data_IF_223672646541
#
_entry.id   IF_223672646541
#
_cell.length_a   1.000
_cell.length_b   1.000
_cell.length_c   1.000
_cell.angle_alpha   90.00
_cell.angle_beta   90.00
_cell.angle_gamma   90.00
#
_symmetry.space_group_name_H-M   'P 1'
#
loop_
_entity.id
_entity.type
_entity.pdbx_description
1 polymer ?
#
# COMPACT_ATOMS: atom_id res chain seq x y z
N UNK A 1 42.74 -2.08 -6.83
CA UNK A 1 42.53 -2.45 -5.20
C UNK A 1 41.51 -1.60 -5.15
N UNK A 2 40.52 -2.15 -4.70
CA UNK A 2 38.97 -1.69 -4.33
C UNK A 2 38.84 -1.04 -2.75
N UNK A 3 38.72 -0.42 -3.18
CA UNK A 3 38.43 0.99 -1.80
C UNK A 3 36.90 0.75 -1.42
N UNK A 4 36.32 -0.22 -0.54
CA UNK A 4 35.21 -0.62 0.35
C UNK A 4 35.09 0.67 0.68
N UNK A 5 33.95 1.83 0.38
CA UNK A 5 33.59 2.95 1.61
C UNK A 5 32.72 1.84 2.78
N UNK A 6 33.48 1.89 3.30
CA UNK A 6 32.86 1.18 4.89
C UNK A 6 32.04 2.48 5.46
N UNK A 7 30.48 2.41 5.32
CA UNK A 7 29.67 3.27 6.25
C UNK A 7 29.78 3.14 7.61
N UNK A 8 30.12 4.91 7.70
CA UNK A 8 30.10 4.63 9.51
C UNK A 8 29.07 4.40 10.32
N UNK A 9 28.90 4.02 10.22
CA UNK A 9 27.36 3.43 11.71
C UNK A 9 27.82 4.09 12.85
N UNK A 10 27.23 4.77 13.26
CA UNK A 10 27.72 5.02 14.99
C UNK A 10 26.62 4.46 15.67
N UNK A 11 27.39 3.13 16.47
CA UNK A 11 26.80 2.22 17.09
C UNK A 11 26.79 2.96 18.79
N UNK A 12 26.01 2.79 19.40
CA UNK A 12 25.75 2.80 20.57
C UNK A 12 26.95 1.88 21.63
N UNK A 13 28.01 2.25 22.37
CA UNK A 13 28.98 1.23 22.72
C UNK A 13 28.03 1.04 24.53
N UNK A 14 27.83 -0.26 24.82
CA UNK A 14 27.64 -0.50 25.98
C UNK A 14 29.09 -0.71 26.81
N UNK A 15 29.31 -0.17 27.70
CA UNK A 15 30.69 -0.21 28.72
C UNK A 15 31.46 -0.90 28.80
N UNK A 16 31.17 -2.47 28.50
CA UNK A 16 31.43 -3.67 28.93
C UNK A 16 32.19 -4.35 27.66
N UNK A 17 33.28 -4.31 27.43
CA UNK A 17 34.30 -4.69 26.14
C UNK A 17 34.10 -6.17 25.85
N UNK A 18 32.64 -6.63 25.16
CA UNK A 18 33.18 -7.75 24.15
C UNK A 18 31.87 -7.81 23.38
N UNK A 19 31.89 -7.86 21.99
CA UNK A 19 31.29 -7.87 20.68
C UNK A 19 29.55 -7.23 20.80
N UNK A 20 29.84 -6.67 19.25
CA UNK A 20 28.58 -6.14 18.78
C UNK A 20 27.30 -6.99 18.37
N UNK A 21 26.60 -7.42 19.49
CA UNK A 21 25.24 -8.61 18.78
C UNK A 21 24.22 -8.60 18.12
N UNK A 22 23.86 -7.13 18.09
CA UNK A 22 23.15 -6.39 16.97
C UNK A 22 23.37 -5.17 15.84
N UNK A 23 23.13 -5.21 14.57
CA UNK A 23 23.08 -4.19 14.02
C UNK A 23 21.55 -3.64 13.82
N UNK A 24 21.02 -2.90 14.98
CA UNK A 24 19.68 -2.35 14.79
C UNK A 24 20.02 -0.88 14.03
N UNK A 25 19.58 -0.28 12.68
CA UNK A 25 19.22 0.82 12.36
C UNK A 25 18.95 1.70 13.42
N UNK A 26 19.62 2.77 13.67
CA UNK A 26 18.92 3.85 14.32
C UNK A 26 18.38 4.75 13.23
N UNK A 27 16.90 4.29 13.46
CA UNK A 27 15.98 5.18 12.99
C UNK A 27 15.87 6.56 13.35
N UNK A 28 16.26 7.79 12.90
CA UNK A 28 16.10 8.94 13.47
C UNK A 28 14.89 9.73 12.98
N UNK A 29 13.81 8.29 12.68
CA UNK A 29 12.28 8.93 12.35
C UNK A 29 11.47 9.18 13.16
N UNK A 30 12.01 9.19 14.57
CA UNK A 30 10.91 9.52 15.87
C UNK A 30 11.00 10.71 16.08
N UNK A 31 12.05 11.59 15.62
CA UNK A 31 12.33 13.62 16.32
C UNK A 31 12.41 14.35 15.28
N UNK A 32 11.71 14.48 14.75
CA UNK A 32 11.40 15.89 14.09
C UNK A 32 10.79 15.80 12.04
N UNK A 33 9.60 15.69 12.73
CA UNK A 33 8.65 16.09 11.28
C UNK A 33 8.63 17.67 11.02
N UNK A 34 9.48 18.49 10.55
CA UNK A 34 9.32 19.84 9.65
C UNK A 34 8.65 20.07 8.68
N UNK A 35 7.31 20.23 9.39
CA UNK A 35 5.64 20.02 8.39
C UNK A 35 6.40 21.57 7.38
N UNK A 36 6.93 22.71 8.05
CA UNK A 36 6.62 24.44 7.62
C UNK A 36 8.01 24.57 6.54
N UNK A 37 8.68 23.33 6.10
CA UNK A 37 9.52 23.84 5.22
C UNK A 37 9.17 23.30 3.76
N UNK A 38 8.80 21.80 3.92
CA UNK A 38 7.72 21.79 3.07
C UNK A 38 6.56 22.17 2.48
N UNK A 39 5.78 22.69 3.09
CA UNK A 39 4.88 23.68 2.56
C UNK A 39 5.43 25.34 1.92
N UNK A 40 6.30 25.33 2.42
CA UNK A 40 7.50 26.71 1.51
C UNK A 40 7.79 26.62 0.57
N UNK A 41 8.32 25.11 0.36
CA UNK A 41 9.13 24.50 -1.03
C UNK A 41 8.01 25.04 -2.30
N UNK A 42 6.71 23.71 -1.37
CA UNK A 42 5.47 23.87 -2.52
C UNK A 42 4.86 24.98 -2.79
N UNK A 43 4.98 25.79 -2.25
CA UNK A 43 4.46 27.46 -2.44
C UNK A 43 5.01 27.98 -2.80
N UNK A 44 6.68 28.01 -2.98
CA UNK A 44 7.48 29.07 -3.58
C UNK A 44 7.68 28.73 -5.40
N UNK A 45 7.40 27.32 -5.23
CA UNK A 45 7.25 26.64 -6.95
C UNK A 45 6.01 26.32 -7.30
N UNK A 46 4.77 27.13 -6.64
CA UNK A 46 3.26 26.81 -7.35
C UNK A 46 3.29 27.21 -8.77
N UNK A 47 3.54 28.35 -9.49
CA UNK A 47 3.24 29.14 -10.23
C UNK A 47 4.00 28.11 -11.79
N UNK A 48 5.05 27.37 -10.97
CA UNK A 48 6.15 26.81 -12.37
C UNK A 48 5.28 25.02 -12.09
N UNK A 49 4.64 24.20 -11.06
CA UNK A 49 4.39 23.28 -11.34
C UNK A 49 2.55 23.22 -11.89
N UNK A 50 2.43 24.66 -11.61
CA UNK A 50 0.81 24.63 -12.54
C UNK A 50 0.89 24.40 -14.09
N UNK A 51 2.49 24.75 -14.85
CA UNK A 51 2.47 24.82 -16.16
C UNK A 51 2.90 23.48 -16.52
N UNK A 52 2.97 22.60 -15.74
CA UNK A 52 3.35 21.33 -15.62
C UNK A 52 1.95 20.20 -16.30
N UNK A 53 1.98 19.21 -16.91
CA UNK A 53 1.41 17.92 -17.31
C UNK A 53 0.53 17.72 -15.90
N UNK A 54 -0.03 16.64 -15.43
CA UNK A 54 -0.34 16.41 -14.47
C UNK A 54 0.82 15.23 -13.69
N UNK A 55 0.86 14.54 -14.87
CA UNK A 55 1.97 13.13 -14.75
C UNK A 55 3.31 13.74 -13.70
N UNK A 56 3.63 14.71 -14.33
CA UNK A 56 5.11 15.43 -14.29
C UNK A 56 5.23 16.22 -12.86
N UNK A 57 3.95 17.15 -12.95
CA UNK A 57 3.69 17.74 -11.91
C UNK A 57 3.64 16.97 -10.65
N UNK A 58 3.14 15.75 -10.23
CA UNK A 58 3.31 14.43 -9.43
C UNK A 58 4.64 14.31 -8.78
N UNK A 59 5.05 13.73 -9.93
CA UNK A 59 6.59 13.38 -9.59
C UNK A 59 7.06 14.92 -8.80
N UNK A 60 7.53 15.75 -9.64
CA UNK A 60 8.28 17.14 -8.96
C UNK A 60 7.45 17.28 -7.01
N UNK A 61 6.14 17.02 -7.52
CA UNK A 61 5.58 17.35 -5.48
C UNK A 61 5.79 16.47 -4.72
N UNK A 62 5.70 15.30 -4.94
CA UNK A 62 6.30 14.14 -4.48
C UNK A 62 7.67 14.49 -3.95
N UNK A 63 9.06 14.56 -4.99
CA UNK A 63 10.26 14.67 -4.59
C UNK A 63 10.73 16.10 -3.85
N UNK A 64 9.70 17.49 -3.63
CA UNK A 64 9.51 18.09 -3.08
C UNK A 64 9.38 18.36 -1.55
N UNK A 65 8.79 17.33 -1.29
CA UNK A 65 8.37 16.72 0.06
C UNK A 65 9.08 15.54 0.51
N UNK A 66 9.79 14.50 -0.30
CA UNK A 66 10.64 13.88 -0.10
C UNK A 66 11.70 14.44 0.80
N UNK A 67 11.68 13.96 2.40
CA UNK A 67 12.85 14.27 3.16
C UNK A 67 14.38 13.59 2.82
N UNK A 68 14.03 12.69 2.65
CA UNK A 68 15.27 11.65 1.97
C UNK A 68 15.96 12.81 0.54
N UNK A 69 14.96 13.35 -0.21
CA UNK A 69 15.64 13.85 -1.40
C UNK A 69 15.85 15.02 -1.26
N UNK A 70 15.25 16.19 -0.77
CA UNK A 70 15.01 17.62 -0.42
C UNK A 70 15.78 17.95 1.39
N UNK A 71 15.54 16.88 2.00
CA UNK A 71 15.91 16.99 3.78
C UNK A 71 17.34 17.80 3.56
N UNK A 72 17.84 18.28 4.78
CA UNK A 72 18.75 18.77 4.76
C UNK A 72 19.18 18.05 6.31
N UNK A 73 20.37 17.49 6.58
CA UNK A 73 20.57 16.83 7.55
C UNK A 73 21.50 17.92 8.35
N UNK A 74 20.98 18.06 9.37
CA UNK A 74 21.55 19.03 10.75
C UNK A 74 22.98 18.25 11.09
N UNK A 75 24.09 18.87 10.51
CA UNK A 75 25.48 18.69 10.63
C UNK A 75 25.59 19.04 12.30
N UNK A 76 26.25 18.69 13.17
CA UNK A 76 26.77 19.45 14.46
C UNK A 76 27.99 20.18 14.11
N UNK A 77 27.68 21.26 14.76
CA UNK A 77 28.75 22.17 14.12
C UNK A 77 29.95 22.20 15.06
N UNK A 78 29.62 20.94 15.48
CA UNK A 78 31.38 20.79 16.95
C UNK A 78 31.41 18.90 16.72
N UNK A 79 32.20 18.94 16.03
CA UNK A 79 32.58 17.24 15.53
C UNK A 79 33.74 16.95 16.61
N UNK A 80 33.59 15.55 17.18
CA UNK A 80 34.96 15.59 17.72
C UNK A 80 36.54 15.01 17.09
N UNK A 81 36.22 15.33 16.05
CA UNK A 81 37.59 14.86 14.95
C UNK A 81 37.35 15.69 13.74
N UNK A 82 38.54 16.00 13.24
CA UNK A 82 38.99 16.85 11.94
C UNK A 82 38.22 16.02 10.72
N UNK A 83 38.00 14.67 10.99
CA UNK A 83 37.93 13.92 9.61
C UNK A 83 36.27 13.84 9.63
N UNK A 84 35.55 13.73 10.86
CA UNK A 84 33.94 13.54 10.68
C UNK A 84 33.71 15.07 10.47
N UNK A 85 34.64 16.33 10.55
CA UNK A 85 33.78 17.69 10.54
C UNK A 85 33.91 17.56 9.25
N UNK A 86 35.26 17.72 8.06
CA UNK A 86 35.44 17.12 6.88
C UNK A 86 34.08 16.67 6.18
N UNK A 87 34.04 15.47 6.67
CA UNK A 87 32.64 14.68 6.29
C UNK A 87 31.70 15.21 6.32
N UNK A 88 31.38 15.63 7.09
CA UNK A 88 30.15 16.59 7.29
C UNK A 88 29.90 17.88 6.58
N UNK A 89 30.83 18.84 6.22
CA UNK A 89 30.57 19.67 5.15
C UNK A 89 30.48 19.07 3.66
N UNK A 90 31.29 18.13 3.55
CA UNK A 90 31.27 17.15 2.14
C UNK A 90 29.92 16.69 2.10
N UNK A 91 28.71 16.49 3.01
CA UNK A 91 27.54 15.94 2.90
C UNK A 91 26.75 17.36 3.04
N UNK A 92 26.76 18.78 3.37
CA UNK A 92 26.11 19.46 3.39
C UNK A 92 26.40 20.37 1.42
N UNK A 93 27.43 19.93 1.53
CA UNK A 93 28.01 20.62 -0.17
C UNK A 93 26.99 19.67 -0.85
N UNK A 94 27.01 18.55 -0.87
CA UNK A 94 26.17 17.51 -2.00
C UNK A 94 25.18 17.36 -1.50
N UNK A 95 24.04 18.16 -0.44
CA UNK A 95 23.03 17.94 -0.52
C UNK A 95 22.65 19.90 -0.87
N UNK A 96 23.69 20.81 -1.04
CA UNK A 96 23.41 22.04 -1.50
C UNK A 96 23.03 21.57 -3.36
N UNK A 97 24.17 21.35 -4.08
CA UNK A 97 24.74 20.82 -4.88
C UNK A 97 23.38 19.71 -5.50
N UNK A 98 23.07 18.91 -4.67
CA UNK A 98 21.98 17.83 -5.34
C UNK A 98 20.41 19.05 -5.68
N UNK A 99 20.29 20.22 -4.29
CA UNK A 99 18.87 21.14 -4.43
C UNK A 99 19.17 21.95 -5.28
N UNK A 100 20.45 22.57 -5.76
CA UNK A 100 20.25 22.96 -6.88
C UNK A 100 20.32 22.88 -7.98
N UNK A 101 20.66 21.46 -8.47
CA UNK A 101 20.71 20.51 -9.39
C UNK A 101 19.00 20.14 -10.15
N UNK A 102 18.38 19.78 -8.86
CA UNK A 102 17.18 19.34 -8.83
C UNK A 102 16.19 20.54 -9.26
N UNK A 103 15.96 21.67 -8.08
CA UNK A 103 15.63 23.43 -9.05
C UNK A 103 15.82 22.74 -10.25
N UNK A 104 17.04 23.17 -11.09
CA UNK A 104 17.14 23.16 -12.49
C UNK A 104 16.81 22.60 -13.17
N UNK A 105 16.34 21.28 -12.59
CA UNK A 105 15.88 20.42 -13.30
C UNK A 105 13.98 20.90 -13.45
N UNK A 106 13.45 21.39 -12.58
CA UNK A 106 12.35 21.69 -12.25
C UNK A 106 11.65 22.90 -13.05
N UNK A 107 13.21 23.94 -13.60
CA UNK A 107 12.31 24.87 -14.88
C UNK A 107 12.84 24.56 -16.32
N UNK A 108 13.04 23.07 -16.22
CA UNK A 108 13.66 22.42 -17.34
C UNK A 108 12.52 22.18 -18.30
N UNK A 109 11.88 22.01 -19.46
CA UNK A 109 11.01 21.55 -20.10
C UNK A 109 11.02 20.40 -20.79
N UNK A 110 12.57 20.38 -21.34
CA UNK A 110 13.44 19.68 -21.62
C UNK A 110 12.97 18.05 -21.12
N UNK A 111 13.63 18.52 -19.47
CA UNK A 111 13.25 17.15 -17.91
C UNK A 111 11.38 17.21 -18.24
N UNK A 112 11.02 17.42 -18.92
CA UNK A 112 9.03 17.64 -18.46
C UNK A 112 8.77 16.56 -19.81
N UNK A 113 9.46 16.71 -20.99
CA UNK A 113 9.48 15.94 -22.12
C UNK A 113 9.37 14.39 -22.02
N UNK A 114 11.47 14.64 -21.30
CA UNK A 114 11.60 13.17 -21.54
C UNK A 114 10.82 12.18 -19.97
N UNK A 115 10.65 13.06 -18.77
CA UNK A 115 9.22 12.06 -18.10
C UNK A 115 8.63 11.61 -18.25
N UNK A 116 7.75 12.86 -19.45
CA UNK A 116 6.35 11.79 -20.47
C UNK A 116 7.14 10.77 -21.28
N UNK A 117 8.31 10.78 -22.10
CA UNK A 117 8.70 9.83 -22.37
C UNK A 117 8.95 8.38 -21.79
N UNK A 118 9.98 8.77 -20.85
CA UNK A 118 10.08 7.59 -20.07
C UNK A 118 8.71 6.92 -19.48
N UNK A 119 7.73 7.45 -18.87
CA UNK A 119 6.28 6.78 -18.65
C UNK A 119 5.64 5.90 -19.61
N UNK A 120 6.24 6.56 -21.67
CA UNK A 120 5.49 5.89 -22.60
C UNK A 120 7.02 4.44 -22.91
N UNK A 121 7.54 5.30 -22.64
CA UNK A 121 8.43 3.93 -23.06
C UNK A 121 8.51 3.25 -21.72
N UNK A 122 8.25 2.87 -20.37
CA UNK A 122 7.98 1.97 -19.13
C UNK A 122 6.47 1.38 -19.47
N UNK A 123 5.58 2.02 -20.39
CA UNK A 123 4.22 1.20 -20.72
C UNK A 123 4.62 0.34 -21.70
N UNK A 124 5.26 0.93 -22.46
CA UNK A 124 5.88 -0.39 -23.79
C UNK A 124 6.52 -1.29 -23.31
N UNK A 125 7.28 -1.24 -22.77
CA UNK A 125 8.51 -2.63 -21.81
C UNK A 125 7.36 -3.01 -20.90
N UNK A 126 6.67 -3.04 -20.14
CA UNK A 126 5.23 -3.71 -19.21
C UNK A 126 4.91 -4.29 -20.27
N UNK A 127 3.69 -3.75 -21.80
CA UNK A 127 3.53 -4.42 -22.52
C UNK A 127 4.07 -5.51 -22.97
N UNK A 128 5.24 -5.53 -23.42
CA UNK A 128 6.03 -6.25 -24.59
C UNK A 128 6.47 -7.47 -22.98
N UNK A 129 6.76 -7.10 -22.11
CA UNK A 129 7.17 -8.18 -20.93
C UNK A 129 6.21 -9.07 -20.96
N UNK A 130 4.74 -9.01 -21.15
CA UNK A 130 4.07 -10.12 -20.66
C UNK A 130 4.33 -11.17 -21.54
N UNK A 131 4.55 -12.40 -21.08
CA UNK A 131 4.43 -13.68 -21.63
C UNK A 131 2.93 -14.08 -22.44
N UNK A 132 3.37 -14.74 -23.45
CA UNK A 132 2.03 -14.53 -24.42
C UNK A 132 1.56 -15.85 -23.84
N UNK A 133 1.99 -16.88 -23.07
CA UNK A 133 1.36 -17.98 -22.45
C UNK A 133 0.99 -17.74 -21.00
N UNK A 134 -0.13 -17.44 -20.55
CA UNK A 134 -0.36 -16.92 -18.61
C UNK A 134 -0.89 -18.40 -17.95
N UNK A 135 0.72 -18.92 -18.17
CA UNK A 135 0.17 -20.23 -16.53
C UNK A 135 0.17 -20.00 -15.79
N UNK A 136 0.19 -20.85 -14.89
CA UNK A 136 -0.01 -20.54 -13.30
C UNK A 136 1.29 -19.84 -12.61
N UNK A 137 2.24 -19.66 -13.06
CA UNK A 137 3.58 -18.54 -12.83
C UNK A 137 4.06 -17.65 -13.67
N UNK A 138 2.87 -16.82 -14.12
CA UNK A 138 3.38 -16.06 -15.43
C UNK A 138 3.49 -14.17 -14.96
N UNK A 139 3.01 -14.51 -13.31
CA UNK A 139 2.68 -13.52 -12.97
C UNK A 139 4.48 -13.04 -12.13
N UNK A 140 5.07 -14.07 -11.70
CA UNK A 140 6.43 -14.32 -10.96
C UNK A 140 7.35 -14.07 -12.42
N UNK A 141 6.93 -14.97 -13.73
CA UNK A 141 7.91 -14.37 -14.77
C UNK A 141 7.73 -12.99 -15.44
N UNK A 142 6.68 -12.51 -15.68
CA UNK A 142 6.58 -11.05 -15.59
C UNK A 142 7.17 -10.41 -14.67
N UNK A 143 6.97 -10.28 -14.19
CA UNK A 143 7.75 -9.55 -13.07
C UNK A 143 9.43 -9.71 -13.34
N UNK A 144 10.28 -10.72 -13.06
CA UNK A 144 10.99 -10.94 -13.14
C UNK A 144 11.68 -10.33 -14.90
N UNK A 145 11.00 -10.82 -15.86
CA UNK A 145 11.04 -10.07 -17.14
C UNK A 145 11.54 -8.63 -17.04
N UNK A 146 10.00 -7.64 -16.30
CA UNK A 146 10.08 -6.25 -16.26
C UNK A 146 11.56 -5.88 -15.33
N UNK A 147 12.02 -6.59 -14.41
CA UNK A 147 12.47 -6.02 -13.55
C UNK A 147 14.18 -6.01 -14.04
N UNK A 148 14.31 -6.96 -15.31
CA UNK A 148 15.53 -7.53 -16.15
C UNK A 148 15.51 -6.39 -17.65
N UNK A 149 14.48 -5.44 -17.81
CA UNK A 149 13.97 -4.85 -18.79
C UNK A 149 14.22 -3.39 -18.20
N UNK A 150 13.92 -3.25 -17.23
CA UNK A 150 13.85 -1.87 -16.30
C UNK A 150 15.36 -2.03 -16.02
N UNK A 151 15.98 -3.23 -15.21
CA UNK A 151 17.71 -2.31 -15.18
C UNK A 151 18.65 -2.75 -15.98
N UNK A 152 17.85 -2.82 -17.60
CA UNK A 152 19.22 -2.16 -19.04
C UNK A 152 18.86 -1.37 -19.26
N UNK A 153 17.61 -0.18 -18.87
CA UNK A 153 17.30 1.03 -19.08
C UNK A 153 17.58 1.95 -18.01
N UNK A 154 17.29 1.47 -16.67
CA UNK A 154 17.81 2.60 -15.45
C UNK A 154 19.71 2.67 -15.63
N UNK A 155 20.15 3.99 -14.71
CA UNK A 155 20.86 5.10 -14.83
C UNK A 155 22.11 4.53 -14.97
N UNK A 156 22.69 3.44 -15.50
CA UNK A 156 23.41 3.51 -16.09
C UNK A 156 23.40 3.02 -18.22
N UNK A 157 22.34 3.26 -18.70
CA UNK A 157 21.88 2.72 -19.79
C UNK A 157 21.45 3.81 -20.56
N UNK A 158 20.32 4.09 -21.62
CA UNK A 158 19.83 4.58 -22.49
C UNK A 158 19.13 5.65 -21.88
N UNK A 159 18.42 5.85 -20.98
CA UNK A 159 18.37 6.93 -20.22
C UNK A 159 18.79 8.01 -19.63
N UNK A 160 19.90 7.33 -18.99
CA UNK A 160 20.55 8.47 -18.42
C UNK A 160 21.86 9.52 -19.41
N UNK A 161 21.68 8.60 -20.79
CA UNK A 161 22.60 9.55 -22.01
C UNK A 161 21.03 10.19 -22.40
N UNK A 162 20.27 10.31 -22.15
CA UNK A 162 19.25 10.97 -22.64
C UNK A 162 18.69 12.01 -21.63
N UNK A 163 19.08 12.05 -20.32
CA UNK A 163 18.81 12.90 -19.47
C UNK A 163 19.84 13.93 -19.56
N UNK A 164 21.57 13.18 -19.81
CA UNK A 164 22.33 14.35 -20.18
C UNK A 164 22.42 14.70 -20.97
N UNK A 165 21.68 14.60 -22.44
CA UNK A 165 21.73 15.68 -23.59
C UNK A 165 20.81 16.88 -23.12
N UNK A 166 19.69 16.84 -22.33
CA UNK A 166 18.97 17.51 -21.86
C UNK A 166 19.61 18.60 -20.78
N UNK A 167 20.49 18.10 -20.03
CA UNK A 167 21.09 18.95 -19.36
C UNK A 167 22.16 19.56 -19.43
N UNK A 168 22.54 19.71 -20.40
CA UNK A 168 24.35 19.73 -21.24
C UNK A 168 25.25 21.01 -20.77
N UNK A 169 24.23 22.11 -20.21
CA UNK A 169 24.45 23.31 -19.89
C UNK A 169 24.90 23.51 -18.41
N UNK A 170 24.24 21.75 -17.42
CA UNK A 170 24.80 22.19 -16.10
C UNK A 170 26.24 21.54 -15.55
N UNK A 171 26.86 23.11 -14.56
CA UNK A 171 28.07 22.28 -13.98
C UNK A 171 28.14 21.30 -12.75
N UNK A 172 27.21 20.49 -12.71
CA UNK A 172 26.71 19.73 -11.60
C UNK A 172 27.67 18.39 -11.89
N UNK A 173 28.35 17.72 -10.51
CA UNK A 173 29.14 16.83 -10.55
C UNK A 173 28.11 15.33 -11.23
N UNK A 174 28.70 14.65 -12.03
CA UNK A 174 27.94 13.39 -12.61
C UNK A 174 27.13 12.19 -11.84
N UNK A 175 27.87 12.26 -10.60
CA UNK A 175 27.42 11.71 -9.24
C UNK A 175 26.21 12.36 -8.75
N UNK A 176 26.07 13.56 -8.80
CA UNK A 176 24.60 13.98 -8.47
C UNK A 176 23.84 13.93 -9.88
N UNK A 177 24.45 14.46 -11.25
CA UNK A 177 23.17 14.07 -11.93
C UNK A 177 22.49 12.89 -11.76
N UNK A 178 23.59 11.65 -11.90
CA UNK A 178 23.10 10.11 -11.75
C UNK A 178 21.88 9.91 -10.70
N UNK A 179 22.64 10.61 -9.34
CA UNK A 179 21.65 10.25 -8.51
C UNK A 179 20.21 11.10 -8.73
N UNK A 180 20.06 12.32 -9.10
CA UNK A 180 18.61 13.61 -9.29
C UNK A 180 17.84 12.54 -10.38
N UNK A 181 18.57 12.01 -11.57
CA UNK A 181 18.24 10.79 -12.49
C UNK A 181 17.38 9.70 -12.25
N UNK A 182 18.44 9.00 -11.24
CA UNK A 182 17.43 7.77 -10.42
C UNK A 182 16.67 8.26 -9.52
N UNK A 183 16.15 9.04 -8.67
CA UNK A 183 15.45 9.55 -8.09
C UNK A 183 14.26 10.72 -8.98
N UNK A 184 14.19 10.71 -10.47
CA UNK A 184 12.92 11.00 -11.00
C UNK A 184 12.58 9.73 -11.97
N UNK A 185 13.44 8.55 -12.14
CA UNK A 185 12.87 7.77 -12.87
C UNK A 185 12.39 6.86 -12.26
N UNK A 186 12.91 6.41 -10.65
CA UNK A 186 12.13 5.72 -9.86
C UNK A 186 10.75 6.45 -9.47
N UNK A 187 10.54 7.88 -9.40
CA UNK A 187 9.18 8.43 -9.61
C UNK A 187 8.44 8.36 -10.30
N UNK A 188 9.28 8.46 -11.72
CA UNK A 188 8.24 7.95 -12.69
C UNK A 188 7.59 6.34 -13.08
N UNK A 189 8.36 5.64 -12.22
CA UNK A 189 7.51 4.01 -12.02
C UNK A 189 6.77 3.78 -11.25
N UNK A 190 7.15 4.68 -10.49
CA UNK A 190 6.17 4.66 -9.11
C UNK A 190 4.88 5.10 -9.66
N UNK A 191 4.91 6.51 -9.75
CA UNK A 191 3.45 7.33 -10.09
C UNK A 191 2.92 6.14 -10.88
N UNK A 192 4.11 5.86 -11.78
CA UNK A 192 3.03 4.98 -13.12
C UNK A 192 2.08 3.34 -12.73
N UNK A 193 2.99 3.15 -11.17
CA UNK A 193 1.97 1.50 -10.97
C UNK A 193 1.82 1.47 -9.63
N UNK A 194 1.49 3.07 -9.32
CA UNK A 194 0.89 3.57 -7.53
C UNK A 194 -0.38 3.93 -8.37
N UNK A 195 -1.41 2.52 -8.29
CA UNK A 195 -2.55 2.43 -8.68
C UNK A 195 -3.14 4.04 -7.92
N UNK A 196 -4.20 4.33 -8.65
CA UNK A 196 -5.09 5.51 -8.16
C UNK A 196 -5.79 5.14 -7.07
N UNK A 197 -5.63 4.89 -6.18
CA UNK A 197 -6.33 4.60 -4.72
C UNK A 197 -6.58 6.23 -3.94
N UNK A 198 -6.15 7.04 -4.54
CA UNK A 198 -6.52 8.76 -4.77
C UNK A 198 -6.79 9.57 -5.62
N UNK A 199 -7.02 9.11 -6.94
CA UNK A 199 -7.30 9.75 -7.99
C UNK A 199 -8.34 9.36 -8.73
N UNK A 200 -9.38 8.65 -8.48
CA UNK A 200 -10.68 9.07 -9.92
C UNK A 200 -11.69 9.61 -8.39
N UNK A 201 -11.54 10.84 -8.59
CA UNK A 201 -12.27 11.58 -7.56
C UNK A 201 -13.56 11.91 -8.32
N UNK A 202 -13.88 11.50 -9.62
CA UNK A 202 -15.01 12.06 -10.68
C UNK A 202 -16.44 10.59 -10.52
N UNK A 203 -15.68 9.16 -9.56
CA UNK A 203 -17.07 8.32 -9.27
C UNK A 203 -17.25 8.06 -7.79
N UNK A 204 -18.31 8.76 -7.40
CA UNK A 204 -18.80 8.33 -6.01
C UNK A 204 -17.52 7.20 -5.40
N UNK A 205 -16.69 7.06 -4.80
CA UNK A 205 -15.61 6.06 -4.51
C UNK A 205 -16.23 5.27 -3.23
N UNK A 206 -17.37 5.94 -2.88
CA UNK A 206 -18.41 5.02 -1.96
C UNK A 206 -19.51 5.29 -2.20
N UNK A 207 -20.88 4.10 -2.14
CA UNK A 207 -22.20 5.22 -1.02
C UNK A 207 -21.88 5.90 -0.02
N UNK A 208 -23.56 6.18 -0.02
CA UNK A 208 -23.73 7.53 1.33
C UNK A 208 -23.37 6.51 2.46
N UNK A 209 -22.37 6.83 3.38
CA UNK A 209 -21.54 6.57 4.73
C UNK A 209 -22.88 6.05 5.52
N UNK A 210 -24.53 6.64 5.92
CA UNK A 210 -25.14 6.04 6.39
C UNK A 210 -26.45 5.27 5.78
N UNK A 211 -26.15 4.68 4.43
CA UNK A 211 -26.75 3.43 3.63
C UNK A 211 -27.38 2.74 4.51
N UNK A 212 -28.82 2.46 4.75
CA UNK A 212 -29.14 1.38 5.56
C UNK A 212 -29.93 0.30 4.08
N UNK A 213 -30.14 -1.12 4.09
CA UNK A 213 -30.73 -1.86 3.61
C UNK A 213 -31.96 -1.60 3.50
N UNK A 214 -32.61 -1.42 2.34
CA UNK A 214 -34.26 -1.46 2.51
C UNK A 214 -34.72 -2.89 3.08
N UNK A 215 -34.25 -3.93 2.43
CA UNK A 215 -34.99 -4.94 3.01
C UNK A 215 -33.91 -5.80 3.72
N UNK A 216 -34.11 -7.05 4.56
CA UNK A 216 -33.01 -8.15 4.84
C UNK A 216 -33.23 -9.17 3.80
N UNK A 217 -32.28 -9.59 2.90
CA UNK A 217 -32.21 -10.49 1.86
C UNK A 217 -33.03 -11.95 2.37
N UNK A 218 -33.64 -12.25 1.65
CA UNK A 218 -34.19 -13.98 1.97
C UNK A 218 -33.61 -15.04 0.99
N UNK A 219 -33.32 -15.51 1.96
CA UNK A 219 -32.17 -16.52 1.09
C UNK A 219 -33.43 -17.96 1.23
N UNK A 220 -32.76 -18.78 -0.17
CA UNK A 220 -33.67 -20.03 0.08
C UNK A 220 -32.62 -21.29 0.54
N UNK A 221 -32.91 -22.23 1.19
CA UNK A 221 -32.56 -23.34 2.18
C UNK A 221 -30.88 -23.52 1.53
N UNK A 222 -30.60 -24.00 0.12
CA UNK A 222 -29.88 -23.84 -0.48
C UNK A 222 -28.68 -22.75 -0.29
N UNK A 223 -28.88 -21.66 -0.41
CA UNK A 223 -28.52 -20.12 -0.30
C UNK A 223 -28.09 -19.83 0.92
N UNK A 224 -28.52 -20.60 1.59
CA UNK A 224 -28.77 -19.78 3.42
C UNK A 224 -27.35 -21.02 3.57
N UNK A 225 -27.62 -22.23 3.06
CA UNK A 225 -26.17 -23.40 3.89
C UNK A 225 -25.22 -22.76 3.58
N UNK A 226 -25.10 -22.26 2.12
CA UNK A 226 -23.70 -21.76 1.48
C UNK A 226 -23.64 -20.39 1.72
N UNK A 227 -24.38 -19.47 2.75
CA UNK A 227 -24.12 -18.12 3.13
C UNK A 227 -23.39 -18.84 4.65
N UNK A 228 -24.22 -19.58 5.22
CA UNK A 228 -23.78 -19.90 6.54
C UNK A 228 -22.45 -20.63 6.37
N UNK A 229 -22.00 -21.33 5.70
CA UNK A 229 -20.55 -21.91 5.51
C UNK A 229 -19.43 -20.36 5.16
N UNK A 230 -19.99 -19.68 3.77
CA UNK A 230 -19.15 -18.26 3.64
C UNK A 230 -18.76 -17.69 5.19
N UNK A 231 -20.03 -17.54 5.99
CA UNK A 231 -20.00 -16.74 7.04
C UNK A 231 -18.63 -17.62 8.54
N UNK A 232 -19.11 -19.06 8.24
CA UNK A 232 -18.09 -19.69 9.20
C UNK A 232 -16.76 -19.68 9.00
N UNK A 233 -16.39 -19.36 7.63
CA UNK A 233 -15.02 -19.65 6.89
C UNK A 233 -14.51 -17.79 7.40
N UNK A 234 -15.51 -16.94 7.16
CA UNK A 234 -14.60 -15.43 7.71
C UNK A 234 -14.53 -15.65 9.00
N UNK A 235 -15.72 -16.45 10.24
CA UNK A 235 -14.78 -16.11 11.47
C UNK A 235 -13.61 -17.45 11.66
N UNK A 236 -13.66 -18.72 10.91
CA UNK A 236 -12.60 -19.44 10.95
C UNK A 236 -11.39 -18.55 10.74
N UNK A 237 -11.46 -17.16 9.56
CA UNK A 237 -10.06 -16.72 9.19
C UNK A 237 -9.78 -15.95 10.00
N UNK A 238 -10.56 -15.22 10.43
CA UNK A 238 -10.28 -14.14 11.86
C UNK A 238 -9.41 -14.52 12.96
N UNK A 239 -10.19 -15.86 13.29
CA UNK A 239 -9.67 -16.28 14.25
C UNK A 239 -7.98 -17.20 14.42
N UNK A 240 -8.57 -18.11 13.33
CA UNK A 240 -6.87 -19.04 13.04
C UNK A 240 -5.90 -18.51 11.91
N UNK A 241 -6.40 -17.70 10.69
CA UNK A 241 -5.39 -17.58 9.69
C UNK A 241 -4.88 -16.49 8.62
N UNK A 242 -5.53 -15.65 9.71
CA UNK A 242 -4.97 -13.58 9.67
C UNK A 242 -4.03 -13.49 9.84
N UNK A 243 -3.05 -13.31 9.42
CA UNK A 243 -1.72 -13.14 9.70
C UNK A 243 -1.88 -11.63 10.47
N UNK A 244 -2.86 -10.85 9.84
CA UNK A 244 -3.04 -9.33 10.51
C UNK A 244 -3.18 -9.54 11.81
N UNK A 245 -4.23 -9.95 12.06
CA UNK A 245 -5.15 -10.29 13.23
C UNK A 245 -3.97 -10.85 14.20
N UNK A 246 -3.54 -11.84 14.12
CA UNK A 246 -2.57 -13.14 14.63
C UNK A 246 -1.53 -11.81 14.84
N UNK A 247 -0.73 -11.19 14.57
CA UNK A 247 0.39 -10.19 14.56
C UNK A 247 -0.30 -9.23 15.93
N UNK A 248 -1.41 -8.75 15.62
CA UNK A 248 -1.91 -7.82 16.71
C UNK A 248 -1.68 -8.06 18.10
N UNK A 249 -1.38 -6.92 18.82
CA UNK A 249 -1.10 -6.86 20.23
C UNK A 249 -1.74 -6.87 20.97
N UNK A 250 -2.90 -6.70 20.48
CA UNK A 250 -3.77 -7.25 21.39
C UNK A 250 -4.99 -8.26 20.91
N UNK A 251 -4.26 -9.51 20.01
CA UNK A 251 -5.00 -10.70 19.51
C UNK A 251 -5.86 -11.48 20.27
N UNK A 252 -5.06 -11.60 21.47
CA UNK A 252 -5.48 -12.21 22.86
C UNK A 252 -7.24 -11.86 23.54
N UNK A 253 -7.20 -11.25 23.45
CA UNK A 253 -8.49 -10.00 23.51
C UNK A 253 -9.74 -10.20 22.39
N UNK A 254 -9.14 -9.81 21.44
CA UNK A 254 -10.06 -10.18 20.30
C UNK A 254 -10.16 -11.17 19.67
N UNK A 255 -9.37 -12.29 20.10
CA UNK A 255 -9.90 -13.92 19.79
C UNK A 255 -11.04 -14.29 20.91
N UNK A 256 -10.96 -13.80 21.66
CA UNK A 256 -12.17 -14.26 22.96
C UNK A 256 -13.39 -13.43 22.77
N UNK A 257 -13.10 -12.24 21.70
CA UNK A 257 -14.75 -11.43 21.67
C UNK A 257 -15.18 -12.24 20.35
N UNK A 258 -14.40 -12.55 19.33
CA UNK A 258 -14.69 -12.88 18.01
C UNK A 258 -15.14 -14.95 18.24
N UNK A 259 -14.36 -15.09 19.62
CA UNK A 259 -14.35 -16.62 19.75
C UNK A 259 -16.35 -16.52 20.35
N UNK A 260 -16.78 -15.56 21.04
CA UNK A 260 -17.45 -15.47 21.80
C UNK A 260 -18.99 -15.64 20.84
N UNK A 261 -18.77 -15.20 19.44
CA UNK A 261 -19.54 -14.94 18.26
C UNK A 261 -20.11 -16.80 17.52
N UNK A 262 -19.36 -17.44 18.05
CA UNK A 262 -19.29 -18.91 17.39
C UNK A 262 -19.11 -19.96 17.97
N UNK A 263 -19.25 -20.97 17.28
CA UNK A 263 -18.80 -22.25 18.06
C UNK A 263 -17.85 -23.22 17.25
N UNK A 264 -16.85 -23.96 18.00
CA UNK A 264 -15.90 -24.86 17.09
C UNK A 264 -16.04 -25.88 17.67
N UNK A 265 -16.57 -26.37 16.23
CA UNK A 265 -17.14 -28.43 16.30
C UNK A 265 -15.96 -28.67 15.52
N UNK A 266 -15.34 -29.51 16.12
CA UNK A 266 -14.38 -30.43 15.50
C UNK A 266 -14.35 -32.01 15.22
N UNK A 267 -14.59 -31.97 14.20
CA UNK A 267 -15.11 -33.83 14.05
C UNK A 267 -13.60 -33.86 13.39
N UNK A 268 -13.68 -35.77 13.79
CA UNK A 268 -12.71 -36.39 13.97
C UNK A 268 -13.19 -37.40 13.02
N UNK A 269 -13.00 -37.60 10.96
CA UNK A 269 -12.97 -38.60 10.39
C UNK A 269 -11.95 -39.92 10.23
N UNK A 270 -12.70 -40.94 11.18
CA UNK A 270 -11.35 -41.73 11.81
C UNK A 270 -10.82 -43.08 10.37
N UNK A 271 -12.18 -42.80 9.32
CA UNK A 271 -11.39 -43.44 8.35
C UNK A 271 -10.47 -42.72 7.80
N UNK A 272 -10.33 -41.43 7.27
CA UNK A 272 -9.51 -41.12 6.62
C UNK A 272 -8.50 -40.36 7.60
N UNK A 273 -8.40 -40.28 8.89
CA UNK A 273 -7.14 -39.83 9.91
C UNK A 273 -7.43 -37.98 9.59
N UNK A 274 -9.04 -37.54 8.81
CA UNK A 274 -9.35 -36.45 8.91
C UNK A 274 -9.24 -35.55 10.00
N UNK A 275 -8.88 -34.71 10.52
CA UNK A 275 -9.17 -33.57 11.33
C UNK A 275 -9.98 -32.11 10.73
N UNK A 276 -11.15 -32.01 10.77
CA UNK A 276 -11.88 -30.54 10.49
C UNK A 276 -12.82 -30.02 11.37
N UNK A 277 -12.39 -28.88 11.45
CA UNK A 277 -12.52 -27.84 12.70
C UNK A 277 -13.74 -26.89 11.64
N UNK A 278 -15.05 -27.01 11.76
CA UNK A 278 -15.59 -26.68 11.65
C UNK A 278 -16.54 -25.27 12.76
N UNK A 279 -16.19 -24.21 11.86
CA UNK A 279 -16.78 -22.72 12.87
C UNK A 279 -18.59 -22.73 12.60
N UNK A 280 -19.10 -22.84 13.65
CA UNK A 280 -20.50 -22.36 13.48
C UNK A 280 -20.44 -21.05 14.04
N UNK A 281 -21.31 -19.99 13.31
CA UNK A 281 -21.56 -19.05 13.55
C UNK A 281 -22.83 -18.80 14.56
N UNK A 282 -22.70 -17.77 15.49
CA UNK A 282 -24.03 -17.64 16.55
C UNK A 282 -24.72 -16.94 15.55
N UNK A 283 -26.32 -16.85 16.02
CA UNK A 283 -27.18 -15.87 15.70
C UNK A 283 -26.94 -14.60 15.44
N UNK A 284 -26.26 -13.90 16.64
CA UNK A 284 -26.18 -12.41 16.27
C UNK A 284 -25.13 -12.10 15.17
N UNK A 285 -23.82 -13.41 15.09
CA UNK A 285 -23.30 -12.80 13.96
C UNK A 285 -23.92 -12.76 12.48
N UNK A 286 -24.40 -14.23 12.88
CA UNK A 286 -25.55 -14.59 11.04
C UNK A 286 -26.64 -13.39 10.61
N UNK A 287 -26.57 -12.71 11.83
CA UNK A 287 -27.64 -11.77 11.55
C UNK A 287 -26.69 -10.23 10.73
N UNK A 288 -26.11 -9.82 12.10
CA UNK A 288 -24.95 -9.21 10.84
C UNK A 288 -25.00 -9.62 9.67
N UNK A 289 -24.16 -10.74 9.36
CA UNK A 289 -24.06 -10.93 7.81
C UNK A 289 -24.67 -11.30 6.73
N UNK A 290 -26.09 -11.48 7.32
CA UNK A 290 -27.51 -11.03 6.61
C UNK A 290 -27.44 -9.53 6.47
N UNK A 291 -27.19 -8.88 7.09
CA UNK A 291 -27.49 -7.55 7.23
C UNK A 291 -26.62 -6.68 5.79
N UNK A 292 -24.88 -7.32 6.31
CA UNK A 292 -24.06 -7.04 5.89
C UNK A 292 -24.44 -7.01 3.47
N UNK A 293 -24.48 -8.57 3.68
CA UNK A 293 -24.71 -9.11 2.40
C UNK A 293 -26.51 -8.37 1.60
N UNK A 294 -27.30 -7.80 1.97
CA UNK A 294 -28.17 -6.79 1.88
C UNK A 294 -27.83 -5.47 1.52
N UNK A 295 -26.49 -4.88 1.84
CA UNK A 295 -26.07 -3.56 1.60
C UNK A 295 -25.23 -4.20 0.58
N UNK A 296 -24.50 -5.42 0.05
CA UNK A 296 -24.08 -6.07 -1.12
C UNK A 296 -24.19 -5.81 -2.17
N UNK A 297 -25.50 -6.79 -1.91
CA UNK A 297 -26.91 -6.90 -2.93
C UNK A 297 -27.33 -5.06 -3.76
N UNK A 298 -27.22 -4.23 -2.70
CA UNK A 298 -27.48 -3.12 -3.18
C UNK A 298 -27.03 -2.32 -3.14
N UNK A 299 -25.54 -2.08 -3.17
CA UNK A 299 -24.33 -1.62 -3.60
C UNK A 299 -24.12 -2.16 -4.96
N UNK A 300 -24.36 -3.52 -5.39
CA UNK A 300 -23.90 -4.00 -6.74
C UNK A 300 -24.09 -3.29 -7.60
N UNK A 301 -26.05 -2.71 -7.35
CA UNK A 301 -26.89 -2.73 -8.36
C UNK A 301 -26.43 -1.64 -9.30
N UNK A 302 -24.55 -0.76 -8.73
CA UNK A 302 -24.22 0.25 -9.26
C UNK A 302 -23.34 -1.17 -10.50
N UNK A 303 -23.15 -2.07 -10.88
CA UNK A 303 -22.37 -2.77 -11.26
C UNK A 303 -22.18 -2.63 -12.80
N UNK A 304 -23.41 -1.94 -13.73
CA UNK A 304 -23.30 -1.70 -15.11
C UNK A 304 -22.88 -0.01 -15.50
N UNK A 305 -23.16 0.68 -14.14
CA UNK A 305 -22.16 1.76 -14.39
C UNK A 305 -20.71 2.07 -14.00
N UNK A 306 -20.16 1.33 -12.56
CA UNK A 306 -19.05 1.05 -12.46
C UNK A 306 -17.73 0.29 -13.00
N UNK A 307 -18.83 -1.14 -13.78
CA UNK A 307 -17.96 -2.19 -14.55
C UNK A 307 -16.93 -2.72 -13.73
N UNK A 308 -15.63 -2.44 -13.70
CA UNK A 308 -14.73 -3.21 -13.05
C UNK A 308 -14.54 -2.55 -11.92
N UNK A 309 -14.73 -1.61 -11.37
CA UNK A 309 -14.69 -0.92 -10.28
C UNK A 309 -15.88 -0.98 -9.37
N UNK A 310 -16.77 -1.78 -9.40
CA UNK A 310 -18.19 -2.69 -8.88
C UNK A 310 -17.02 -2.78 -7.58
N UNK A 311 -16.40 -3.66 -7.32
CA UNK A 311 -16.10 -4.70 -6.51
C UNK A 311 -14.92 -3.73 -5.45
N UNK A 312 -14.23 -2.57 -6.04
CA UNK A 312 -13.27 -1.35 -5.38
C UNK A 312 -15.06 -0.63 -3.83
N UNK A 313 -15.55 -0.02 -5.29
CA UNK A 313 -16.95 0.68 -4.64
C UNK A 313 -17.58 -0.16 -3.37
N UNK A 314 -18.10 -1.42 -3.72
CA UNK A 314 -18.48 -2.03 -2.63
C UNK A 314 -17.68 -2.17 -1.52
N UNK A 315 -16.95 -2.14 -1.28
CA UNK A 315 -15.69 -2.57 -0.60
C UNK A 315 -15.20 -1.04 0.20
N UNK A 316 -15.17 0.05 -0.61
CA UNK A 316 -14.95 0.84 0.29
C UNK A 316 -16.60 1.75 0.83
N UNK A 317 -17.80 1.63 0.18
CA UNK A 317 -18.77 1.38 0.78
C UNK A 317 -19.11 0.79 2.12
N UNK A 318 -18.89 0.00 2.05
CA UNK A 318 -18.96 -0.85 3.31
C UNK A 318 -17.86 -0.74 4.77
N UNK A 319 -16.58 -0.11 4.36
CA UNK A 319 -15.92 -0.07 5.09
C UNK A 319 -16.04 1.79 5.70
N UNK A 320 -16.74 2.29 5.16
CA UNK A 320 -17.14 4.02 5.21
C UNK A 320 -18.69 3.92 5.43
N UNK A 321 -19.31 2.68 5.74
CA UNK A 321 -20.59 2.68 6.64
C UNK A 321 -20.85 2.09 7.65
N UNK A 322 -21.08 3.48 8.72
CA UNK A 322 -21.45 4.01 9.98
C UNK A 322 -22.42 2.50 10.71
N UNK A 323 -23.02 2.68 10.16
CA UNK A 323 -24.42 1.85 10.39
C UNK A 323 -24.16 0.39 10.83
N UNK A 324 -23.42 -0.06 9.70
CA UNK A 324 -22.95 -1.48 9.69
C UNK A 324 -22.09 -1.83 10.98
N UNK A 325 -20.68 -0.36 10.85
CA UNK A 325 -19.38 -0.76 11.81
C UNK A 325 -20.34 -0.24 13.42
N UNK A 326 -21.20 0.50 13.30
CA UNK A 326 -21.80 0.60 14.85
C UNK A 326 -22.43 -0.75 15.19
N UNK A 327 -23.41 -1.63 14.05
CA UNK A 327 -23.96 -2.72 14.51
C UNK A 327 -23.15 -3.45 14.66
N UNK A 328 -21.51 -3.82 13.71
CA UNK A 328 -20.77 -4.88 14.53
C UNK A 328 -20.06 -4.69 15.55
N UNK A 329 -20.11 -3.25 16.47
CA UNK A 329 -18.95 -3.13 17.43
C UNK A 329 -20.21 -3.62 18.53
N UNK A 330 -21.46 -3.21 18.21
CA UNK A 330 -22.82 -4.03 19.72
C UNK A 330 -22.49 -5.40 19.83
N UNK A 331 -22.03 -6.03 18.45
CA UNK A 331 -22.33 -7.42 18.65
C UNK A 331 -21.38 -8.40 19.50
N UNK A 332 -19.99 -7.25 18.98
CA UNK A 332 -18.77 -7.75 19.61
C UNK A 332 -18.37 -7.26 21.25
N UNK A 333 -19.24 -5.92 21.75
CA UNK A 333 -19.20 -5.70 22.89
C UNK A 333 -20.34 -6.40 24.20
N UNK A 334 -21.54 -7.04 23.31
CA UNK A 334 -22.78 -7.68 24.21
C UNK A 334 -22.22 -9.09 24.13
N UNK A 335 -21.18 -9.47 23.75
CA UNK A 335 -20.67 -10.83 23.45
C UNK A 335 -19.62 -11.25 25.11
N UNK A 336 -19.44 -9.36 25.40
CA UNK A 336 -18.55 -9.96 26.66
C UNK A 336 -19.12 -9.14 27.90
N UNK A 337 -19.38 -9.27 29.14
CA UNK A 337 -19.73 -8.79 30.14
C UNK A 337 -18.84 -7.43 30.76
N UNK A 338 -18.84 -6.07 29.73
CA UNK A 338 -18.62 -4.75 30.07
C UNK A 338 -17.06 -4.43 30.61
N UNK A 339 -16.01 -5.24 30.81
CA UNK A 339 -14.65 -5.35 31.19
C UNK A 339 -13.66 -5.25 29.99
N UNK A 340 -13.71 -4.95 28.73
CA UNK A 340 -12.84 -4.74 27.63
C UNK A 340 -12.20 -4.19 27.52
N UNK A 341 -10.84 -3.89 27.75
CA UNK A 341 -9.66 -3.23 27.15
C UNK A 341 -9.40 -2.89 25.55
N UNK A 342 -10.30 -2.92 24.71
CA UNK A 342 -10.21 -2.27 23.06
C UNK A 342 -10.74 -1.30 23.16
N UNK A 343 -9.86 -0.17 22.87
CA UNK A 343 -10.37 0.98 22.09
C UNK A 343 -11.42 1.03 20.71
N UNK A 344 -11.87 2.03 20.35
CA UNK A 344 -12.56 2.13 19.14
C UNK A 344 -11.32 1.90 17.94
N UNK A 345 -10.32 1.98 18.02
CA UNK A 345 -9.14 2.01 17.28
C UNK A 345 -9.29 0.33 16.30
N UNK A 346 -9.04 -0.57 17.99
CA UNK A 346 -9.55 -1.79 17.79
C UNK A 346 -10.17 -2.61 17.12
N UNK A 347 -11.21 -1.80 17.65
CA UNK A 347 -13.16 -2.00 16.84
C UNK A 347 -12.88 -1.98 15.63
N UNK A 348 -12.47 -1.01 14.83
CA UNK A 348 -12.63 -0.57 13.56
C UNK A 348 -11.27 -1.84 13.29
N UNK A 349 -10.17 -2.03 13.67
CA UNK A 349 -9.23 -3.04 12.83
C UNK A 349 -10.11 -4.20 12.54
N UNK A 350 -10.63 -5.02 13.79
CA UNK A 350 -11.50 -6.02 13.69
C UNK A 350 -12.97 -5.74 12.44
N UNK A 351 -12.93 -4.77 12.24
CA UNK A 351 -14.27 -4.62 11.46
C UNK A 351 -13.76 -4.49 10.01
N UNK A 352 -12.76 -3.83 9.51
CA UNK A 352 -11.68 -4.20 8.49
C UNK A 352 -11.36 -4.89 8.30
N UNK A 353 -11.16 -6.30 9.43
CA UNK A 353 -10.40 -7.43 8.67
C UNK A 353 -11.53 -8.09 7.89
N UNK A 354 -12.65 -8.62 9.06
CA UNK A 354 -13.55 -8.97 8.94
C UNK A 354 -14.39 -8.46 6.86
N UNK A 355 -14.37 -7.75 7.17
CA UNK A 355 -14.96 -6.95 5.59
C UNK A 355 -13.92 -7.51 4.36
N UNK A 356 -12.85 -7.01 5.01
CA UNK A 356 -11.54 -7.59 3.90
C UNK A 356 -11.82 -9.30 3.39
N UNK A 357 -11.67 -10.05 4.46
CA UNK A 357 -12.20 -11.04 4.14
C UNK A 357 -13.35 -11.80 3.39
N UNK A 358 -13.98 -10.76 3.89
CA UNK A 358 -15.53 -11.21 3.15
C UNK A 358 -15.25 -10.83 1.89
N UNK A 359 -15.20 -10.13 1.20
CA UNK A 359 -15.21 -9.50 0.04
C UNK A 359 -13.92 -10.40 -0.64
N UNK A 360 -13.23 -10.90 -0.29
CA UNK A 360 -12.25 -11.86 -0.98
C UNK A 360 -12.91 -12.86 -1.34
N UNK A 361 -13.69 -13.42 0.13
CA UNK A 361 -14.50 -14.84 -0.20
C UNK A 361 -15.10 -14.48 -1.68
N UNK A 362 -16.07 -13.68 -1.60
CA UNK A 362 -17.16 -13.50 -2.78
C UNK A 362 -16.68 -12.89 -3.79
N UNK A 363 -15.28 -12.78 -3.75
CA UNK A 363 -14.10 -12.13 -5.50
C UNK A 363 -14.36 -13.82 -5.94
N UNK A 364 -14.05 -14.77 -5.32
CA UNK A 364 -14.19 -16.05 -5.84
C UNK A 364 -15.31 -16.34 -6.63
N UNK A 365 -16.29 -16.43 -5.79
CA UNK A 365 -17.87 -16.65 -6.04
C UNK A 365 -18.48 -15.76 -7.21
N UNK A 366 -18.14 -14.47 -7.30
CA UNK A 366 -18.17 -13.27 -8.25
C UNK A 366 -17.74 -13.68 -10.06
N UNK A 367 -16.66 -14.33 -9.73
CA UNK A 367 -16.23 -14.49 -11.29
C UNK A 367 -16.77 -15.95 -11.52
N UNK A 368 -17.79 -16.69 -10.41
CA UNK A 368 -17.68 -17.89 -11.57
C UNK A 368 -19.80 -17.53 -11.58
N UNK A 369 -20.18 -16.55 -11.32
CA UNK A 369 -21.33 -15.44 -11.52
C UNK A 369 -21.65 -14.74 -12.59
N UNK A 370 -20.87 -14.28 -12.95
CA UNK A 370 -20.52 -13.32 -13.90
C UNK A 370 -19.83 -13.85 -14.92
N UNK A 371 -20.33 -14.10 -16.51
CA UNK A 371 -19.76 -13.67 -17.59
C UNK A 371 -19.28 -12.07 -17.77
N UNK A 372 -18.93 -10.77 -16.76
CA UNK A 372 -18.67 -9.82 -17.25
C UNK A 372 -17.79 -9.25 -16.13
N UNK A 373 -16.73 -10.21 -15.57
CA UNK A 373 -15.00 -10.14 -15.88
C UNK A 373 -14.78 -10.93 -17.15
N UNK A 374 -14.13 -10.39 -17.65
CA UNK A 374 -13.17 -11.16 -18.75
C UNK A 374 -12.48 -12.32 -18.12
N UNK A 375 -13.25 -13.38 -18.46
CA UNK A 375 -12.11 -14.65 -18.44
C UNK A 375 -10.24 -14.08 -18.73
N UNK A 376 -9.30 -13.97 -18.03
CA UNK A 376 -7.99 -13.93 -18.33
C UNK A 376 -8.31 -14.58 -19.72
N UNK A 377 -7.86 -13.92 -20.70
CA UNK A 377 -7.86 -13.82 -22.05
C UNK A 377 -8.29 -14.79 -22.78
N UNK A 378 -9.84 -14.66 -23.23
CA UNK A 378 -10.07 -15.24 -24.75
C UNK A 378 -10.24 -14.25 -25.89
N UNK A 379 -8.95 -13.48 -25.98
CA UNK A 379 -8.93 -13.19 -27.47
C UNK A 379 -7.08 -13.09 -28.08
#
# INVERSE_FOLDING_TARGET
MTSELKSVNYGKSNHTGMEFDCLTRYDYRKTLKNNSMHSTLLLSNATQLSNMSPFVRKIFEVLLLDDLFMGRIETPTLSFSEEVHQLNQKVSLFQKERQQFFNSCLYNNGIFFLLEKWRDDIKNIVLKSIPKNKGKLWTTAWISRLEIHLNNYLCSGIWFLEFQKIILQNHSAITTQRLVAYFLVRKVIEELFKSNVRENRDIEECADPTLTPKDIVTLNQAESSKFSYIIGWVLFKLLKRDHLMNSHPKFPIMHTLLGALCTEKVEYVAETKTRTTNIIPGPEFIRFMYYLESLVIELFKKHNELGPNILCYVKNSLLSNLPLNQNFITILKYSTNNNIELENEEFGFIYERCISIYMKSRQKTWRDVNNYIPEKGTA
#
